data_IF_496209900006
#
_entry.id   IF_496209900006
#
_cell.length_a   1.000
_cell.length_b   1.000
_cell.length_c   1.000
_cell.angle_alpha   90.00
_cell.angle_beta   90.00
_cell.angle_gamma   90.00
#
_symmetry.space_group_name_H-M   'P 1'
#
loop_
_entity.id
_entity.type
_entity.pdbx_description
1 polymer ?
#
# COMPACT_ATOMS: atom_id res chain seq x y z
N UNK A 1 27.82 8.20 -6.05
CA UNK A 1 26.27 7.93 -5.59
C UNK A 1 26.34 6.38 -5.12
N UNK A 2 26.34 6.03 -3.96
CA UNK A 2 26.85 4.54 -3.17
C UNK A 2 25.22 3.73 -3.60
N UNK A 3 25.34 3.30 -4.19
CA UNK A 3 24.04 1.82 -4.79
C UNK A 3 24.45 0.77 -3.20
N UNK A 4 23.24 1.15 -2.62
CA UNK A 4 23.06 -0.05 -1.27
C UNK A 4 22.46 -1.48 -2.02
N UNK A 5 23.19 -1.82 -1.45
CA UNK A 5 22.37 -3.50 -1.87
C UNK A 5 21.39 -3.66 -1.03
N UNK A 6 20.40 -4.54 -1.58
CA UNK A 6 19.28 -5.20 -0.93
C UNK A 6 19.24 -5.32 0.64
N UNK A 7 20.15 -6.03 0.96
CA UNK A 7 20.73 -6.50 2.38
C UNK A 7 20.60 -5.40 3.22
N UNK A 8 21.30 -4.51 2.77
CA UNK A 8 21.74 -2.57 3.73
C UNK A 8 20.17 -2.17 4.04
N UNK A 9 19.63 -2.05 2.82
CA UNK A 9 18.43 -1.21 2.58
C UNK A 9 17.29 -2.24 3.78
N UNK A 10 16.96 -3.18 3.73
CA UNK A 10 16.46 -4.54 4.99
C UNK A 10 16.61 -3.92 5.59
N UNK A 11 18.07 -4.12 6.67
CA UNK A 11 18.62 -3.84 7.65
C UNK A 11 18.40 -2.44 7.96
N UNK A 12 18.32 -1.62 7.33
CA UNK A 12 18.61 0.07 7.61
C UNK A 12 16.99 0.42 7.95
N UNK A 13 15.70 -0.53 7.08
CA UNK A 13 14.24 -0.48 7.66
C UNK A 13 13.95 -0.78 8.69
N UNK A 14 13.95 -2.07 8.92
CA UNK A 14 14.24 -2.80 10.12
C UNK A 14 14.29 -2.15 11.52
N UNK A 15 15.45 -1.81 11.17
CA UNK A 15 15.87 -1.01 12.10
C UNK A 15 15.52 0.59 12.52
N UNK A 16 14.82 1.03 11.41
CA UNK A 16 13.87 2.34 11.69
C UNK A 16 12.13 1.96 11.79
N UNK A 17 12.07 0.98 11.29
CA UNK A 17 10.92 0.30 12.01
C UNK A 17 10.39 0.19 13.40
N UNK A 18 11.95 -0.96 14.19
CA UNK A 18 11.27 -0.90 15.32
C UNK A 18 12.08 0.33 16.61
N UNK A 19 12.39 1.24 15.80
CA UNK A 19 12.23 2.53 16.88
C UNK A 19 11.09 3.67 16.82
N UNK A 20 10.02 2.98 15.51
CA UNK A 20 9.07 4.01 15.36
C UNK A 20 7.61 3.82 15.81
N UNK A 21 7.49 1.92 16.48
CA UNK A 21 6.08 1.66 16.93
C UNK A 21 6.59 1.17 18.30
N UNK A 22 6.61 1.94 19.51
CA UNK A 22 6.25 1.20 20.69
C UNK A 22 4.66 0.67 20.91
N UNK A 23 4.88 -0.36 20.83
CA UNK A 23 3.09 -1.49 21.14
C UNK A 23 2.82 -0.56 22.56
N UNK A 24 1.83 0.40 22.27
CA UNK A 24 0.96 1.08 23.97
C UNK A 24 0.81 2.09 24.04
N UNK A 25 1.45 3.02 23.29
CA UNK A 25 0.63 4.59 23.04
C UNK A 25 -0.32 5.04 22.33
N UNK A 26 -1.59 4.99 22.79
CA UNK A 26 -2.72 5.08 22.34
C UNK A 26 -3.39 6.78 22.33
N UNK A 27 -2.07 7.32 23.17
CA UNK A 27 -1.91 8.68 23.11
C UNK A 27 -1.79 9.59 21.80
N UNK A 28 -0.98 8.62 20.86
CA UNK A 28 0.23 9.31 19.29
C UNK A 28 -1.67 9.65 18.50
N UNK A 29 -2.95 8.84 18.57
CA UNK A 29 -3.96 8.74 17.72
C UNK A 29 -5.18 10.02 17.85
N UNK A 30 -4.86 10.88 19.19
CA UNK A 30 -5.64 11.78 20.01
C UNK A 30 -4.91 13.04 19.28
N UNK A 31 -3.86 13.08 19.04
CA UNK A 31 -2.76 14.56 18.96
C UNK A 31 -2.82 14.34 17.27
N UNK A 32 -3.43 13.53 16.26
CA UNK A 32 -3.36 13.97 14.77
C UNK A 32 -4.61 14.33 14.43
N UNK A 33 -5.74 14.40 15.44
CA UNK A 33 -6.90 15.20 15.08
C UNK A 33 -6.28 16.62 14.73
N UNK A 34 -7.03 16.78 13.65
CA UNK A 34 -7.18 18.18 13.18
C UNK A 34 -9.09 19.07 12.73
N UNK A 35 -9.23 19.45 13.67
CA UNK A 35 -10.04 20.33 13.45
C UNK A 35 -10.65 20.85 11.90
N UNK A 36 -9.45 21.40 10.94
CA UNK A 36 -9.24 22.17 9.73
C UNK A 36 -9.55 20.68 8.99
N UNK A 37 -8.96 19.83 9.14
CA UNK A 37 -9.44 18.49 8.03
C UNK A 37 -10.58 17.92 8.35
N UNK A 38 -11.41 17.95 9.21
CA UNK A 38 -12.88 17.76 9.51
C UNK A 38 -13.59 18.64 8.88
N UNK A 39 -13.48 20.09 9.01
CA UNK A 39 -14.12 20.72 8.73
C UNK A 39 -14.26 20.62 6.84
N UNK A 40 -13.19 20.31 6.23
CA UNK A 40 -12.82 19.78 4.79
C UNK A 40 -13.34 18.97 4.45
N UNK A 41 -14.03 18.18 5.22
CA UNK A 41 -14.08 16.58 5.48
C UNK A 41 -13.60 15.60 5.11
N UNK A 42 -12.14 15.51 6.00
CA UNK A 42 -11.79 14.73 6.14
C UNK A 42 -11.88 13.89 7.12
N UNK A 43 -12.15 12.47 7.33
CA UNK A 43 -11.73 11.89 8.59
C UNK A 43 -10.69 10.87 8.66
N UNK A 44 -9.87 11.64 9.44
CA UNK A 44 -8.12 11.20 9.64
C UNK A 44 -8.64 9.67 10.28
N UNK A 45 -9.43 9.31 11.19
CA UNK A 45 -9.84 8.44 11.96
C UNK A 45 -10.55 7.22 11.30
N UNK A 46 -11.29 7.69 10.11
CA UNK A 46 -11.81 6.67 9.27
C UNK A 46 -10.47 6.16 8.90
N UNK A 47 -9.18 6.77 8.37
CA UNK A 47 -8.15 6.51 7.46
C UNK A 47 -7.54 5.75 8.11
N UNK A 48 -7.52 5.74 9.72
CA UNK A 48 -6.82 4.84 10.49
C UNK A 48 -7.14 3.61 10.88
N UNK A 49 -8.62 3.52 10.68
CA UNK A 49 -9.17 2.61 11.10
C UNK A 49 -9.23 1.52 9.72
N UNK A 50 -9.55 2.27 8.09
CA UNK A 50 -9.28 1.69 6.94
C UNK A 50 -7.84 1.39 6.89
N UNK A 51 -6.68 1.61 7.58
CA UNK A 51 -5.58 0.80 7.20
C UNK A 51 -5.62 -0.51 8.37
N UNK A 52 -5.98 -0.28 9.17
CA UNK A 52 -6.00 -1.54 10.92
C UNK A 52 -6.67 -2.89 10.06
N UNK A 53 -8.18 -2.30 9.30
CA UNK A 53 -8.92 -3.57 8.75
C UNK A 53 -7.92 -4.24 7.13
N UNK A 54 -7.50 -3.47 7.01
CA UNK A 54 -6.54 -3.66 5.38
C UNK A 54 -5.34 -4.75 5.91
N UNK A 55 -4.78 -4.95 7.25
CA UNK A 55 -3.46 -5.52 7.37
C UNK A 55 -3.65 -6.27 7.21
N UNK A 56 -4.22 -7.53 8.08
CA UNK A 56 -4.75 -8.91 7.61
C UNK A 56 -5.28 -9.37 6.08
N UNK A 57 -5.48 -8.40 5.34
CA UNK A 57 -5.32 -8.66 3.81
C UNK A 57 -4.23 -8.40 3.19
N UNK A 58 -3.43 -7.32 3.33
CA UNK A 58 -1.97 -7.58 2.78
C UNK A 58 -1.00 -8.32 3.48
N UNK A 59 -1.11 -8.79 4.28
CA UNK A 59 -0.28 -9.78 4.76
C UNK A 59 -0.20 -11.14 4.41
N UNK A 60 -1.05 -11.05 3.64
CA UNK A 60 -1.73 -12.44 2.79
C UNK A 60 -1.01 -12.63 0.93
N UNK A 61 -0.92 -10.93 0.99
CA UNK A 61 -0.18 -10.84 -0.15
C UNK A 61 1.41 -10.50 -0.33
N UNK A 62 1.98 -10.55 1.02
CA UNK A 62 3.37 -9.84 1.30
C UNK A 62 4.29 -11.64 0.59
N UNK A 63 5.51 -11.39 0.06
CA UNK A 63 6.12 -12.13 -0.44
C UNK A 63 7.70 -11.66 0.92
N UNK A 64 8.50 -12.42 0.59
CA UNK A 64 9.82 -12.15 0.73
C UNK A 64 10.63 -11.37 0.44
N UNK A 65 10.37 -11.13 -1.20
CA UNK A 65 10.73 -9.95 -1.46
C UNK A 65 10.15 -8.54 -1.63
N UNK A 66 9.16 -8.43 -0.91
CA UNK A 66 8.86 -7.32 -0.12
C UNK A 66 9.21 -6.81 0.93
N UNK A 67 9.76 -5.34 0.63
CA UNK A 67 11.09 -4.88 1.64
C UNK A 67 9.88 -3.79 2.47
N UNK A 68 10.01 -4.14 4.14
CA UNK A 68 9.19 -3.02 4.81
C UNK A 68 7.47 -3.52 4.71
N UNK A 69 6.84 -2.51 5.51
CA UNK A 69 5.55 -2.64 5.42
C UNK A 69 4.72 -1.77 5.31
N UNK A 70 2.87 -1.75 5.39
CA UNK A 70 2.53 -0.56 5.76
C UNK A 70 2.56 0.43 6.46
N UNK A 71 2.24 1.84 5.83
CA UNK A 71 2.62 2.80 6.62
C UNK A 71 3.75 3.42 6.24
N UNK A 72 4.78 3.31 5.04
CA UNK A 72 5.56 3.96 4.20
C UNK A 72 4.99 4.82 3.32
N UNK A 73 6.34 5.84 2.76
CA UNK A 73 5.34 6.65 1.55
C UNK A 73 5.48 5.72 0.30
N UNK A 74 6.17 4.56 0.24
CA UNK A 74 6.28 3.77 -0.87
C UNK A 74 6.74 2.62 -0.87
N UNK A 75 6.30 1.47 -1.76
CA UNK A 75 6.51 0.00 -1.81
C UNK A 75 8.07 0.11 -1.87
N UNK A 76 8.66 -1.12 -1.37
CA UNK A 76 9.94 -1.80 -1.97
C UNK A 76 9.52 -3.11 -2.15
N UNK A 77 10.21 -3.60 -3.14
CA UNK A 77 10.37 -5.05 -3.87
C UNK A 77 11.56 -4.98 -4.24
N UNK A 78 11.93 -6.39 -4.40
CA UNK A 78 14.07 -6.96 -4.56
C UNK A 78 12.92 -7.66 -5.88
N UNK A 79 13.22 -6.96 -7.11
CA UNK A 79 13.45 -8.07 -8.24
C UNK A 79 14.45 -8.93 -8.12
N UNK A 80 14.08 -10.00 -8.47
CA UNK A 80 15.47 -11.38 -9.19
C UNK A 80 15.23 -10.73 -10.51
N UNK A 81 16.81 -10.45 -10.79
CA UNK A 81 17.07 -10.13 -12.43
C UNK A 81 18.07 -11.61 -12.97
N UNK A 82 17.79 -12.56 -12.14
CA UNK A 82 18.79 -13.56 -12.54
C UNK A 82 18.38 -14.41 -13.92
N UNK A 83 19.33 -14.39 -14.70
CA UNK A 83 19.17 -14.64 -16.15
C UNK A 83 18.32 -13.24 -17.21
N UNK A 84 18.32 -12.23 -16.51
CA UNK A 84 17.94 -11.24 -17.51
C UNK A 84 18.50 -10.19 -17.53
N UNK A 85 19.25 -10.06 -19.04
CA UNK A 85 19.99 -9.10 -19.10
C UNK A 85 19.41 -8.00 -19.03
N UNK A 86 18.38 -7.47 -19.86
CA UNK A 86 17.63 -5.99 -20.37
C UNK A 86 16.57 -6.07 -19.52
N UNK A 87 16.20 -5.90 -17.75
CA UNK A 87 14.93 -6.15 -17.42
C UNK A 87 14.04 -5.08 -17.26
N UNK A 88 12.72 -5.29 -17.73
CA UNK A 88 11.57 -3.94 -17.95
C UNK A 88 11.11 -4.34 -16.73
N UNK A 89 10.27 -3.10 -15.98
CA UNK A 89 9.19 -3.78 -15.05
C UNK A 89 7.87 -2.84 -15.90
N UNK A 90 7.16 -3.59 -15.93
CA UNK A 90 5.42 -2.44 -15.82
C UNK A 90 5.22 -2.51 -14.69
N UNK A 91 4.14 -1.29 -14.56
CA UNK A 91 3.48 -1.42 -13.33
C UNK A 91 1.67 -0.72 -14.12
N UNK A 92 0.87 -0.60 -13.76
CA UNK A 92 -0.73 -0.14 -13.58
C UNK A 92 -1.45 -0.39 -12.28
N UNK A 93 -1.91 1.25 -12.41
CA UNK A 93 -2.85 1.24 -11.55
C UNK A 93 -4.03 1.80 -11.81
N UNK A 94 -5.49 1.49 -11.31
CA UNK A 94 -6.79 1.94 -11.44
C UNK A 94 -7.39 2.53 -10.59
N UNK A 95 -8.29 3.57 -10.64
CA UNK A 95 -9.08 3.70 -9.40
C UNK A 95 -10.66 3.60 -9.99
N UNK A 96 -10.88 2.48 -10.56
CA UNK A 96 -12.46 2.02 -10.81
C UNK A 96 -12.98 2.67 -11.62
N UNK A 97 -12.98 4.32 -12.09
CA UNK A 97 -14.16 5.17 -12.12
C UNK A 97 -15.07 4.85 -11.57
N UNK A 98 -15.82 5.51 -12.81
CA UNK A 98 -17.71 5.62 -12.23
C UNK A 98 -18.14 4.57 -11.86
N UNK A 99 -17.50 2.95 -12.21
CA UNK A 99 -18.57 1.88 -11.00
C UNK A 99 -18.11 2.28 -9.07
N UNK A 100 -17.44 3.06 -9.12
CA UNK A 100 -17.25 3.58 -7.32
C UNK A 100 -18.81 4.19 -7.17
N UNK A 101 -18.88 4.57 -7.88
CA UNK A 101 -20.50 5.79 -7.61
C UNK A 101 -21.85 4.95 -7.63
N UNK A 102 -21.35 3.80 -8.61
CA UNK A 102 -22.58 2.74 -8.46
C UNK A 102 -22.77 1.78 -7.08
N UNK A 103 -21.28 1.90 -6.75
CA UNK A 103 -20.96 0.95 -5.51
C UNK A 103 -21.74 1.61 -3.94
N UNK A 104 -21.32 2.99 -3.98
CA UNK A 104 -21.48 3.90 -3.09
C UNK A 104 -23.33 4.21 -3.18
N UNK A 105 -23.81 4.02 -4.50
CA UNK A 105 -25.21 4.43 -4.59
C UNK A 105 -26.24 3.11 -3.99
N UNK A 106 -25.35 2.34 -4.31
CA UNK A 106 -26.46 0.66 -3.91
C UNK A 106 -25.75 0.24 -2.42
N UNK A 107 -24.91 1.17 -1.87
CA UNK A 107 -24.28 0.55 -0.49
C UNK A 107 -23.67 -0.60 -0.71
N UNK A 108 -22.97 -1.32 -2.02
CA UNK A 108 -22.67 -2.69 -2.44
C UNK A 108 -20.72 -2.76 -2.88
N UNK A 109 -20.42 -2.76 -2.01
CA UNK A 109 -18.33 -1.85 -1.69
C UNK A 109 -17.56 -4.02 -1.65
N UNK A 110 -18.57 -4.72 -1.65
CA UNK A 110 -17.32 -6.34 -1.63
C UNK A 110 -16.82 -6.61 -2.45
N UNK A 111 -17.01 -6.04 -3.75
CA UNK A 111 -17.10 -6.32 -5.43
C UNK A 111 -15.85 -5.82 -5.65
N UNK A 112 -16.37 -4.33 -5.38
CA UNK A 112 -15.38 -3.24 -6.25
C UNK A 112 -13.77 -3.26 -6.09
N UNK A 113 -13.71 -3.77 -5.21
CA UNK A 113 -12.05 -4.15 -5.38
C UNK A 113 -11.64 -5.58 -6.25
N UNK A 114 -12.34 -6.35 -6.93
CA UNK A 114 -12.14 -7.58 -7.55
C UNK A 114 -12.29 -6.48 -8.78
N UNK A 115 -13.41 -5.61 -9.44
CA UNK A 115 -12.56 -4.49 -10.27
C UNK A 115 -11.55 -4.13 -10.73
N UNK A 116 -11.48 -3.42 -9.60
CA UNK A 116 -9.83 -2.78 -9.47
C UNK A 116 -8.42 -3.33 -9.80
N UNK A 117 -8.44 -4.93 -9.36
CA UNK A 117 -7.64 -5.59 -9.83
C UNK A 117 -7.67 -5.84 -10.98
N UNK A 118 -8.35 -6.46 -11.30
CA UNK A 118 -8.52 -6.80 -13.00
C UNK A 118 -8.28 -6.07 -13.81
N UNK A 119 -8.91 -4.41 -13.61
CA UNK A 119 -8.06 -3.58 -14.35
C UNK A 119 -6.93 -3.29 -14.19
N UNK A 120 -6.24 -3.49 -13.29
CA UNK A 120 -4.68 -3.17 -13.32
C UNK A 120 -4.06 -4.65 -14.14
N UNK A 121 -4.80 -5.41 -13.97
CA UNK A 121 -3.74 -6.97 -14.09
C UNK A 121 -4.32 -6.61 -15.88
N UNK A 122 -5.51 -6.35 -16.32
CA UNK A 122 -5.39 -6.54 -17.82
C UNK A 122 -4.57 -5.62 -18.82
N UNK A 123 -4.42 -4.11 -17.97
CA UNK A 123 -3.33 -3.39 -18.50
C UNK A 123 -1.86 -3.93 -18.44
N UNK A 124 -1.50 -4.46 -17.63
CA UNK A 124 -0.20 -5.23 -17.43
C UNK A 124 -0.12 -6.46 -18.11
N UNK A 125 -0.94 -7.14 -18.44
CA UNK A 125 -1.09 -8.52 -19.29
C UNK A 125 -0.82 -8.15 -20.66
N UNK A 126 -1.68 -7.07 -21.53
CA UNK A 126 -2.24 -6.77 -22.48
C UNK A 126 -0.97 -5.88 -23.10
N UNK A 127 0.10 -5.89 -22.41
CA UNK A 127 1.44 -4.90 -22.38
C UNK A 127 2.57 -6.56 -22.96
N UNK A 128 2.25 -8.03 -22.35
CA UNK A 128 3.36 -9.17 -22.61
C UNK A 128 3.88 -9.39 -21.39
N UNK A 129 3.21 -8.84 -20.10
CA UNK A 129 3.99 -9.18 -18.87
C UNK A 129 2.89 -10.54 -18.42
#
# INVERSE_FOLDING_TARGET
>A
MRLQTASHLRADIESASTNTFRKGDTSIMEKSYSASYAAAGVDITAGYRSVELMKQYVARTMTENCIGGLGGFGGLFELDCTGIEHPVLISGTDGVGTKLRIAMLLDKHDTIGIDCVAMCVNDVICAGA
#
